data_IF_567912069720
#
_entry.id   IF_567912069720
#
_cell.length_a   1.000
_cell.length_b   1.000
_cell.length_c   1.000
_cell.angle_alpha   90.00
_cell.angle_beta   90.00
_cell.angle_gamma   90.00
#
_symmetry.space_group_name_H-M   'P 1'
#
loop_
_entity.id
_entity.type
_entity.pdbx_description
1 polymer ?
#
# COMPACT_ATOMS: atom_id res chain seq x y z
N UNK A 1 -16.01 9.48 -4.27
CA UNK A 1 -14.24 9.31 -3.92
C UNK A 1 -13.78 8.74 -5.27
N UNK A 2 -14.14 8.13 -6.05
CA UNK A 2 -13.10 7.46 -7.30
C UNK A 2 -12.61 8.56 -7.94
N UNK A 3 -12.42 9.57 -7.83
CA UNK A 3 -11.90 10.57 -8.58
C UNK A 3 -10.30 10.98 -8.11
N UNK A 4 -9.67 10.57 -7.26
CA UNK A 4 -8.61 10.90 -6.66
C UNK A 4 -7.65 9.87 -6.91
N UNK A 5 -8.71 8.57 -6.89
CA UNK A 5 -7.56 7.34 -8.15
C UNK A 5 -7.21 7.20 -9.35
N UNK A 6 -7.96 7.54 -9.85
CA UNK A 6 -7.37 8.06 -11.80
C UNK A 6 -6.61 9.14 -11.93
N UNK A 7 -6.72 9.95 -11.22
CA UNK A 7 -6.04 11.70 -11.81
C UNK A 7 -4.91 11.74 -9.98
N UNK A 8 -3.97 11.09 -9.90
CA UNK A 8 -3.44 11.52 -8.73
C UNK A 8 -2.82 12.46 -8.34
N UNK A 9 -1.74 12.74 -10.09
CA UNK A 9 -1.21 14.04 -10.10
C UNK A 9 -2.00 15.49 -9.47
N UNK A 10 -3.74 15.66 -9.48
CA UNK A 10 -3.42 16.63 -9.33
C UNK A 10 -3.89 16.89 -7.83
N UNK A 11 -4.00 15.99 -6.70
CA UNK A 11 -4.19 16.17 -5.51
C UNK A 11 -2.62 15.98 -5.00
N UNK A 12 -1.51 15.80 -5.67
CA UNK A 12 -0.49 16.26 -5.78
C UNK A 12 0.13 17.19 -5.57
N UNK A 13 0.02 17.62 -7.01
CA UNK A 13 0.06 19.58 -7.00
C UNK A 13 -0.59 20.38 -6.19
N UNK A 14 -1.64 20.06 -5.53
CA UNK A 14 -2.76 20.69 -4.67
C UNK A 14 -1.95 20.75 -3.17
N UNK A 15 -1.40 19.44 -3.06
CA UNK A 15 -0.52 19.42 -1.83
C UNK A 15 0.76 20.36 -1.29
N UNK A 16 1.30 20.18 -2.87
CA UNK A 16 3.04 21.03 -3.03
C UNK A 16 2.71 22.31 -2.99
N UNK A 17 1.52 22.73 -3.83
CA UNK A 17 0.96 24.14 -3.76
C UNK A 17 0.35 24.91 -1.68
N UNK A 18 -0.18 23.99 -1.16
CA UNK A 18 -0.49 24.37 0.04
C UNK A 18 0.68 24.03 1.08
N UNK A 19 2.16 23.59 0.92
CA UNK A 19 3.22 22.95 1.48
C UNK A 19 3.10 22.08 2.24
N UNK A 20 2.15 21.23 1.70
CA UNK A 20 2.00 20.09 2.27
C UNK A 20 2.68 18.77 2.23
N UNK A 21 3.06 17.56 2.89
CA UNK A 21 3.57 16.17 2.32
C UNK A 21 2.70 15.47 1.44
N UNK A 22 2.94 14.91 0.44
CA UNK A 22 2.08 13.92 -0.55
C UNK A 22 2.41 12.66 -0.52
N UNK A 23 2.05 11.13 -0.54
CA UNK A 23 2.14 9.66 -0.52
C UNK A 23 1.65 9.75 -2.09
N UNK A 24 2.47 9.03 -2.76
CA UNK A 24 1.82 8.91 -4.23
C UNK A 24 1.08 7.50 -4.31
N UNK A 25 0.37 7.51 -5.34
CA UNK A 25 -0.05 5.81 -5.56
C UNK A 25 0.31 5.53 -6.99
N UNK A 26 0.63 4.14 -7.14
CA UNK A 26 0.53 3.38 -8.70
C UNK A 26 2.06 3.97 -9.63
N UNK A 27 2.15 5.35 -9.46
CA UNK A 27 3.17 6.40 -10.46
C UNK A 27 4.05 6.83 -9.46
N UNK A 28 5.66 7.01 -9.95
CA UNK A 28 6.14 8.45 -9.64
C UNK A 28 5.75 9.69 -10.00
N UNK A 29 5.06 10.38 -9.36
CA UNK A 29 4.72 11.98 -9.16
C UNK A 29 5.65 13.13 -8.57
N UNK A 30 6.80 12.36 -8.08
CA UNK A 30 7.99 13.46 -7.23
C UNK A 30 8.24 14.82 -7.99
N UNK A 31 8.31 14.87 -9.50
CA UNK A 31 8.13 15.28 -10.40
C UNK A 31 7.04 16.65 -10.41
N UNK A 32 5.42 16.56 -9.91
CA UNK A 32 4.71 17.32 -9.81
C UNK A 32 4.97 17.80 -8.10
N UNK A 33 5.77 17.48 -7.24
CA UNK A 33 6.00 17.61 -5.88
C UNK A 33 7.00 17.57 -5.01
N UNK A 34 8.39 18.41 -5.73
CA UNK A 34 9.44 18.48 -5.89
C UNK A 34 10.32 18.91 -4.01
N UNK A 35 9.17 19.44 -3.02
CA UNK A 35 9.65 19.61 -1.94
C UNK A 35 8.80 19.12 -1.16
N UNK A 36 7.30 18.48 -1.29
CA UNK A 36 6.62 17.45 -0.51
C UNK A 36 6.11 16.65 -0.69
N UNK A 37 7.30 15.77 -1.48
CA UNK A 37 7.42 14.43 -1.97
C UNK A 37 7.69 13.39 -0.89
N UNK A 38 7.42 12.49 -0.59
CA UNK A 38 7.55 11.42 0.52
C UNK A 38 8.19 10.18 -0.55
N UNK A 39 7.14 9.44 -0.87
CA UNK A 39 7.48 8.54 -1.79
C UNK A 39 6.16 8.13 -2.34
N UNK A 40 6.18 6.67 -3.38
CA UNK A 40 4.72 6.23 -3.53
C UNK A 40 4.34 4.42 -3.67
N UNK A 41 3.80 4.19 -3.48
CA UNK A 41 3.68 2.87 -3.58
C UNK A 41 3.28 2.35 -5.34
N UNK A 42 4.41 2.02 -5.62
CA UNK A 42 4.49 1.62 -7.07
C UNK A 42 4.39 0.24 -7.40
N UNK A 43 3.63 -0.16 -8.78
CA UNK A 43 3.25 -1.69 -9.01
C UNK A 43 4.16 -1.58 -9.89
N UNK A 44 5.22 -2.16 -10.18
CA UNK A 44 5.85 -3.07 -11.27
C UNK A 44 5.41 -4.11 -12.20
N UNK A 45 4.59 -3.27 -13.03
CA UNK A 45 3.45 -4.37 -13.83
C UNK A 45 4.55 -4.87 -15.23
N UNK A 46 5.55 -4.10 -15.39
CA UNK A 46 6.46 -5.21 -16.25
C UNK A 46 7.12 -6.50 -15.54
N UNK A 47 7.80 -6.70 -14.76
CA UNK A 47 7.50 -7.49 -13.68
C UNK A 47 6.51 -8.70 -14.08
N UNK A 48 5.24 -8.12 -13.97
CA UNK A 48 4.21 -9.42 -13.17
C UNK A 48 4.03 -9.49 -14.82
N UNK A 49 3.80 -9.15 -16.04
CA UNK A 49 4.02 -9.39 -17.72
C UNK A 49 4.52 -10.07 -17.88
N UNK A 50 6.21 -9.92 -18.08
CA UNK A 50 7.08 -10.84 -18.07
C UNK A 50 6.94 -12.54 -17.89
N UNK A 51 6.39 -12.34 -16.01
CA UNK A 51 6.03 -13.55 -15.42
C UNK A 51 4.82 -14.31 -16.30
N UNK A 52 4.02 -13.60 -16.49
CA UNK A 52 2.65 -14.00 -16.96
C UNK A 52 3.20 -14.80 -18.57
N UNK A 53 3.95 -13.94 -19.38
CA UNK A 53 4.38 -14.33 -20.76
C UNK A 53 5.19 -15.76 -20.72
N UNK A 54 6.11 -15.77 -19.84
CA UNK A 54 6.90 -16.65 -19.42
C UNK A 54 5.45 -18.03 -18.91
N UNK A 55 4.89 -17.82 -17.90
CA UNK A 55 4.46 -18.85 -17.64
C UNK A 55 3.32 -19.49 -18.87
N UNK A 56 2.79 -18.63 -19.51
CA UNK A 56 1.92 -18.86 -21.31
C UNK A 56 2.25 -19.87 -21.66
N UNK A 57 4.22 -19.19 -21.83
CA UNK A 57 4.93 -19.85 -22.48
C UNK A 57 5.43 -21.01 -22.36
N UNK A 58 5.39 -21.29 -21.13
CA UNK A 58 5.83 -22.49 -21.10
C UNK A 58 4.91 -23.97 -20.42
N UNK A 59 3.63 -23.28 -21.07
CA UNK A 59 1.88 -24.17 -20.55
C UNK A 59 1.90 -24.36 -18.93
N UNK A 60 2.50 -23.35 -18.03
CA UNK A 60 2.42 -23.62 -16.66
C UNK A 60 0.88 -22.48 -16.12
N UNK A 61 0.58 -21.83 -16.92
CA UNK A 61 0.03 -20.48 -16.75
C UNK A 61 -1.48 -20.90 -15.99
N UNK A 62 -2.11 -20.50 -14.84
CA UNK A 62 -3.08 -20.77 -13.84
C UNK A 62 -3.94 -19.68 -14.06
N UNK A 63 -5.32 -19.67 -14.34
CA UNK A 63 -6.72 -18.60 -14.17
C UNK A 63 -7.02 -18.81 -12.63
N UNK A 64 -6.58 -17.30 -12.26
CA UNK A 64 -6.35 -17.26 -10.66
C UNK A 64 -6.47 -16.08 -10.24
N UNK A 65 -6.75 -15.22 -8.88
CA UNK A 65 -6.38 -14.03 -8.94
C UNK A 65 -5.32 -13.79 -8.79
N UNK A 66 -4.44 -12.98 -9.25
CA UNK A 66 -3.31 -12.61 -8.54
C UNK A 66 -2.86 -11.60 -7.55
N UNK A 67 -2.74 -12.40 -6.73
CA UNK A 67 -2.33 -11.75 -5.65
C UNK A 67 -1.15 -11.40 -5.12
N UNK A 68 -0.47 -10.16 -5.67
CA UNK A 68 0.82 -10.23 -5.59
C UNK A 68 1.64 -8.99 -4.27
N UNK A 69 2.11 -9.51 -3.40
CA UNK A 69 2.96 -8.50 -2.42
C UNK A 69 4.24 -8.01 -2.90
N UNK A 70 4.84 -6.80 -1.62
CA UNK A 70 6.15 -7.04 -1.77
C UNK A 70 7.24 -7.69 -1.59
N UNK A 71 6.33 -8.97 -1.48
CA UNK A 71 7.29 -10.33 -1.36
C UNK A 71 7.59 -10.62 -2.60
N UNK A 72 6.69 -10.35 -3.87
CA UNK A 72 6.89 -11.01 -4.63
C UNK A 72 7.97 -9.73 -5.74
N UNK A 73 7.95 -8.90 -4.98
CA UNK A 73 8.55 -7.75 -5.64
C UNK A 73 7.56 -7.15 -7.08
N UNK A 74 6.20 -6.82 -6.62
CA UNK A 74 5.50 -6.38 -7.43
C UNK A 74 4.88 -5.10 -6.84
N UNK A 75 4.82 -5.18 -5.92
CA UNK A 75 4.56 -3.58 -5.01
C UNK A 75 6.24 -2.80 -4.80
N UNK A 76 6.39 -1.95 -4.52
CA UNK A 76 7.68 -1.64 -4.74
C UNK A 76 7.61 0.10 -4.29
N UNK A 77 8.31 0.63 -3.51
CA UNK A 77 8.59 2.08 -3.23
C UNK A 77 9.02 2.76 -3.74
N UNK A 78 8.52 4.05 -4.92
CA UNK A 78 9.04 5.01 -5.39
C UNK A 78 10.16 5.39 -4.55
N UNK A 79 11.07 5.96 -5.53
CA UNK A 79 12.27 7.14 -4.87
C UNK A 79 11.53 8.15 -3.89
N UNK A 80 12.36 7.72 -3.05
CA UNK A 80 11.82 9.40 -1.65
C UNK A 80 12.18 10.28 -1.79
N UNK A 81 11.39 11.38 -1.27
CA UNK A 81 11.54 12.81 -1.73
C UNK A 81 12.71 13.37 -0.72
N UNK A 82 12.78 14.46 -1.07
CA UNK A 82 14.44 15.11 0.03
C UNK A 82 13.72 15.21 1.27
N UNK A 83 12.46 15.39 1.92
CA UNK A 83 12.14 15.37 3.49
C UNK A 83 12.11 13.95 4.16
N UNK A 84 12.50 13.36 3.35
CA UNK A 84 12.78 11.75 3.88
C UNK A 84 14.22 11.32 4.11
N UNK A 85 14.29 11.42 5.37
CA UNK A 85 15.71 11.72 5.93
C UNK A 85 16.43 10.26 6.10
N UNK A 86 17.83 10.33 5.92
CA UNK A 86 18.19 8.70 5.79
C UNK A 86 17.89 7.35 6.82
N UNK A 87 17.39 7.99 8.03
CA UNK A 87 16.88 7.29 9.13
C UNK A 87 15.92 7.00 9.18
N UNK A 88 14.99 7.87 8.85
CA UNK A 88 13.51 7.60 8.09
C UNK A 88 13.20 6.65 6.74
N UNK A 89 14.12 6.14 5.75
CA UNK A 89 14.51 5.32 4.98
C UNK A 89 14.98 4.12 5.59
N UNK A 90 15.93 3.95 6.66
CA UNK A 90 16.30 2.65 7.13
C UNK A 90 15.14 2.40 8.47
N UNK A 91 15.00 2.96 9.13
CA UNK A 91 13.51 2.79 9.55
C UNK A 91 11.93 1.94 8.34
N UNK A 92 12.32 2.05 7.46
CA UNK A 92 10.91 1.86 6.36
C UNK A 92 11.62 0.58 6.04
N UNK A 93 13.11 0.41 5.17
CA UNK A 93 13.63 -0.37 5.13
C UNK A 93 13.38 -1.66 6.59
N UNK A 94 13.78 -1.35 7.53
CA UNK A 94 13.48 -2.13 8.84
C UNK A 94 12.29 -2.82 8.89
N UNK A 95 11.34 -1.67 8.40
CA UNK A 95 9.84 -2.28 8.86
C UNK A 95 9.24 -3.25 8.00
N UNK A 96 9.89 -3.00 6.45
CA UNK A 96 9.39 -3.27 5.11
C UNK A 96 10.49 -4.97 5.20
N UNK A 97 11.49 -5.20 5.62
CA UNK A 97 12.05 -6.57 6.36
C UNK A 97 10.95 -7.06 7.00
N UNK A 98 10.49 -6.68 8.22
CA UNK A 98 9.71 -7.29 9.44
C UNK A 98 8.56 -7.69 8.99
N UNK A 99 7.73 -7.08 7.92
CA UNK A 99 7.00 -7.24 7.21
C UNK A 99 7.19 -8.88 6.17
N UNK A 100 8.04 -8.64 5.54
CA UNK A 100 8.20 -9.34 4.91
C UNK A 100 8.66 -10.79 5.12
N UNK A 101 8.90 -10.96 6.61
CA UNK A 101 9.50 -11.87 7.10
C UNK A 101 8.50 -12.74 7.97
N UNK A 102 7.34 -12.03 7.85
CA UNK A 102 6.12 -12.09 8.70
C UNK A 102 6.47 -11.75 10.09
N UNK A 103 7.75 -11.27 10.74
CA UNK A 103 7.32 -11.17 12.00
C UNK A 103 6.66 -9.57 12.73
N UNK A 104 5.69 -9.14 11.36
CA UNK A 104 5.01 -7.48 11.41
C UNK A 104 4.02 -8.23 10.48
N UNK A 105 2.57 -8.32 11.04
CA UNK A 105 0.90 -8.27 10.70
C UNK A 105 0.96 -7.38 10.49
N UNK A 106 0.22 -6.71 9.75
CA UNK A 106 -0.76 -5.25 9.66
C UNK A 106 -1.71 -5.16 10.36
N UNK A 107 -2.31 -6.64 9.93
CA UNK A 107 -3.87 -7.00 10.45
C UNK A 107 -3.43 -7.52 11.48
N UNK A 108 -2.46 -7.79 12.91
CA UNK A 108 -2.94 -9.19 14.15
C UNK A 108 -3.54 -7.93 15.07
N UNK A 109 -4.28 -8.81 15.99
CA UNK A 109 -4.79 -8.10 16.94
C UNK A 109 -4.11 -7.52 18.17
N UNK A 110 -4.96 -6.68 19.10
CA UNK A 110 -6.18 -6.28 18.79
C UNK A 110 -6.69 -4.82 17.96
N UNK A 111 -7.30 -5.10 17.21
CA UNK A 111 -8.08 -4.20 16.55
C UNK A 111 -9.21 -3.90 16.97
N UNK A 112 -9.54 -2.59 17.04
CA UNK A 112 -11.15 -2.37 16.80
C UNK A 112 -11.61 -1.04 15.69
N UNK A 113 -12.67 -1.36 15.47
CA UNK A 113 -13.93 -0.14 14.68
C UNK A 113 -13.95 1.00 15.25
N UNK A 114 -14.36 2.08 13.82
CA UNK A 114 -14.74 3.27 14.75
C UNK A 114 -15.87 3.04 15.97
N UNK A 115 -16.37 2.20 16.41
CA UNK A 115 -17.68 2.07 17.12
C UNK A 115 -16.90 1.73 18.58
N UNK A 116 -15.68 0.87 18.78
CA UNK A 116 -15.17 0.66 19.88
C UNK A 116 -15.27 -1.11 19.63
N UNK A 117 -15.53 -1.66 19.00
CA UNK A 117 -15.87 -3.14 18.53
C UNK A 117 -15.04 -3.89 18.18
N UNK A 118 -14.66 -4.76 19.43
CA UNK A 118 -13.17 -5.04 18.49
C UNK A 118 -13.78 -6.07 17.70
N UNK A 119 -12.95 -6.43 16.50
CA UNK A 119 -12.60 -6.57 14.93
C UNK A 119 -12.00 -8.00 14.79
N UNK A 120 -10.62 -7.62 15.38
CA UNK A 120 -9.71 -8.52 15.71
C UNK A 120 -8.68 -8.98 17.13
N UNK A 121 -9.10 -9.83 18.21
CA UNK A 121 -8.73 -9.87 19.31
C UNK A 121 -7.41 -9.76 19.45
N UNK A 122 -7.03 -9.41 20.79
CA UNK A 122 -5.44 -9.43 21.49
C UNK A 122 -4.78 -10.52 20.92
N UNK A 123 -3.70 -10.97 20.35
CA UNK A 123 -3.27 -12.22 20.37
C UNK A 123 -3.68 -13.03 18.85
N UNK A 124 -4.74 -12.68 18.41
CA UNK A 124 -5.29 -12.97 17.01
C UNK A 124 -4.75 -12.72 16.04
N UNK A 125 -3.33 -13.80 14.92
CA UNK A 125 -3.00 -13.78 13.81
C UNK A 125 -3.78 -12.74 12.78
N UNK A 126 -3.21 -12.07 11.99
CA UNK A 126 -4.12 -11.65 10.65
C UNK A 126 -4.62 -12.68 10.09
N UNK A 127 -6.09 -11.84 9.80
CA UNK A 127 -7.06 -13.45 9.18
C UNK A 127 -6.88 -13.23 7.29
N UNK A 128 -7.39 -14.53 6.85
CA UNK A 128 -6.86 -14.45 5.79
C UNK A 128 -7.27 -13.47 4.80
N UNK A 129 -6.40 -13.32 3.43
CA UNK A 129 -6.91 -11.78 2.77
C UNK A 129 -8.27 -12.08 2.29
N UNK A 130 -8.88 -13.29 2.02
CA UNK A 130 -10.30 -13.09 1.55
C UNK A 130 -11.29 -12.65 2.53
N UNK A 131 -10.89 -12.82 3.88
CA UNK A 131 -11.56 -12.13 4.79
C UNK A 131 -10.90 -10.46 5.27
N UNK A 132 -10.01 -10.60 4.67
CA UNK A 132 -9.59 -9.00 4.52
C UNK A 132 -10.01 -8.12 3.04
N UNK A 133 -10.95 -8.66 2.09
CA UNK A 133 -11.31 -8.42 0.60
C UNK A 133 -12.74 -7.81 1.64
N UNK A 134 -13.28 -8.22 2.52
CA UNK A 134 -14.71 -8.36 2.66
C UNK A 134 -14.83 -7.53 3.89
N UNK A 135 -13.44 -6.74 3.96
CA UNK A 135 -13.40 -5.34 5.14
C UNK A 135 -14.93 -4.57 5.17
N UNK A 136 -15.89 -4.46 5.87
CA UNK A 136 -16.61 -3.69 6.06
C UNK A 136 -16.79 -2.33 7.06
N UNK A 137 -15.35 -2.35 7.44
CA UNK A 137 -15.30 -1.45 8.74
C UNK A 137 -14.30 -0.55 8.75
N UNK A 138 -14.23 0.75 9.64
CA UNK A 138 -13.09 1.35 9.52
C UNK A 138 -12.50 1.50 10.70
N UNK A 139 -10.97 0.98 11.22
CA UNK A 139 -10.16 0.73 12.22
C UNK A 139 -11.04 2.34 13.08
N UNK A 140 -10.69 2.11 14.31
CA UNK A 140 -10.59 2.79 15.52
C UNK A 140 -9.48 4.13 15.16
N UNK A 141 -10.11 5.30 15.77
CA UNK A 141 -9.32 6.82 15.08
C UNK A 141 -9.37 7.01 13.65
N UNK A 142 -9.76 6.44 12.56
CA UNK A 142 -10.11 6.98 11.38
C UNK A 142 -11.50 7.41 11.70
N UNK A 143 -11.54 8.80 11.07
CA UNK A 143 -12.91 9.57 10.65
C UNK A 143 -13.19 9.65 9.31
N UNK A 144 -14.48 8.95 8.97
CA UNK A 144 -15.21 8.61 7.25
C UNK A 144 -16.20 8.08 7.73
N UNK A 145 -16.99 7.84 6.70
CA UNK A 145 -18.37 6.79 6.41
C UNK A 145 -17.58 5.74 5.36
N UNK A 146 -18.67 4.87 5.30
CA UNK A 146 -18.42 3.60 4.44
C UNK A 146 -19.60 4.17 3.58
N UNK A 147 -19.44 4.50 2.04
CA UNK A 147 -20.94 4.64 1.20
C UNK A 147 -22.05 3.53 1.67
N UNK A 148 -22.74 3.46 1.45
CA UNK A 148 -24.34 2.41 1.49
C UNK A 148 -24.24 2.03 0.16
#
# INVERSE_FOLDING_TARGET
SSDLQDCPGAGIQAAEKAGMFSVGYHVDNSKLAPNGWLTAATWDWTKLFVDLVNQVRGGTYKVGQIRQSMGDGVVKLAPFGKAVTKDVQDQIASTQAKLLSGQTQIFAGPIKDQSGKERIKAGEKQPEVTSLEQMDYLVEGVVGKIPQ
#
